data_IF_713288453401
#
_entry.id   IF_713288453401
#
_cell.length_a   1.000
_cell.length_b   1.000
_cell.length_c   1.000
_cell.angle_alpha   90.00
_cell.angle_beta   90.00
_cell.angle_gamma   90.00
#
_symmetry.space_group_name_H-M   'P 1'
#
loop_
_entity.id
_entity.type
_entity.pdbx_description
1 polymer ?
#
# COMPACT_ATOMS: atom_id res chain seq x y z
N UNK A 1 -9.58 10.01 -2.63
CA UNK A 1 -10.92 9.14 -1.79
C UNK A 1 -10.57 10.57 -0.45
N UNK A 2 -11.72 10.39 0.06
CA UNK A 2 -12.06 11.18 1.49
C UNK A 2 -12.31 10.49 2.23
N UNK A 3 -12.93 10.79 3.42
CA UNK A 3 -12.88 9.59 4.42
C UNK A 3 -14.03 8.72 4.60
N UNK A 4 -15.12 9.63 3.79
CA UNK A 4 -16.30 9.14 3.65
C UNK A 4 -16.84 8.11 2.56
N UNK A 5 -15.95 8.62 1.61
CA UNK A 5 -15.56 7.77 0.35
C UNK A 5 -14.53 6.25 0.79
N UNK A 6 -14.01 6.36 1.25
CA UNK A 6 -13.00 5.27 2.11
C UNK A 6 -13.44 4.29 2.62
N UNK A 7 -14.53 5.01 3.58
CA UNK A 7 -15.52 3.67 4.13
C UNK A 7 -16.63 3.31 3.58
N UNK A 8 -16.65 3.90 2.25
CA UNK A 8 -17.78 2.56 1.26
C UNK A 8 -17.15 2.03 0.86
N UNK A 9 -15.79 2.00 0.42
CA UNK A 9 -14.90 0.95 -0.19
C UNK A 9 -14.56 0.25 0.99
N UNK A 10 -14.67 0.20 2.29
CA UNK A 10 -14.29 -0.47 3.51
C UNK A 10 -15.34 -1.39 3.77
N UNK A 11 -17.18 -0.78 3.55
CA UNK A 11 -18.37 -1.24 3.63
C UNK A 11 -18.33 -2.13 2.40
N UNK A 12 -18.19 -2.18 1.35
CA UNK A 12 -18.47 -2.86 0.06
C UNK A 12 -16.82 -3.93 0.04
N UNK A 13 -16.10 -3.91 1.08
CA UNK A 13 -14.77 -5.03 1.19
C UNK A 13 -15.04 -6.13 2.15
N UNK A 14 -15.76 -5.62 3.27
CA UNK A 14 -16.41 -5.99 4.00
C UNK A 14 -17.99 -7.07 3.73
N UNK A 15 -18.75 -6.52 3.24
CA UNK A 15 -19.59 -6.96 2.62
C UNK A 15 -18.91 -8.45 1.56
N UNK A 16 -18.22 -8.15 0.69
CA UNK A 16 -17.17 -8.95 0.07
C UNK A 16 -17.12 -10.26 0.66
N UNK A 17 -16.28 -10.15 1.65
CA UNK A 17 -15.44 -11.34 2.79
C UNK A 17 -16.85 -11.71 3.46
N UNK A 18 -18.23 -11.75 3.62
CA UNK A 18 -19.25 -11.91 4.11
C UNK A 18 -18.68 -11.50 5.59
N UNK A 19 -18.15 -10.71 6.08
CA UNK A 19 -18.24 -10.24 7.41
C UNK A 19 -19.26 -9.82 8.34
N UNK A 20 -18.91 -10.33 9.89
CA UNK A 20 -20.13 -10.07 10.98
C UNK A 20 -21.02 -8.60 10.67
N UNK A 21 -22.00 -8.42 11.67
CA UNK A 21 -22.60 -7.65 11.36
C UNK A 21 -22.53 -6.92 12.13
N UNK A 22 -21.78 -7.26 13.30
CA UNK A 22 -21.06 -6.12 13.78
C UNK A 22 -19.92 -5.64 13.61
N UNK A 23 -19.45 -5.94 12.55
CA UNK A 23 -18.86 -5.03 11.60
C UNK A 23 -19.24 -4.19 10.24
N UNK A 24 -20.47 -4.39 10.17
CA UNK A 24 -21.04 -3.62 9.33
C UNK A 24 -21.88 -2.15 10.04
N UNK A 25 -22.44 -3.04 10.91
CA UNK A 25 -22.48 -1.59 11.87
C UNK A 25 -21.79 -0.84 12.47
N UNK A 26 -20.46 -1.20 12.34
CA UNK A 26 -19.79 -0.33 13.42
C UNK A 26 -19.24 0.90 11.67
N UNK A 27 -19.18 0.21 10.40
CA UNK A 27 -18.82 1.19 9.34
C UNK A 27 -20.10 2.34 9.34
N UNK A 28 -21.29 1.60 9.57
CA UNK A 28 -22.58 1.97 8.55
C UNK A 28 -22.52 3.53 10.10
N UNK A 29 -22.16 3.35 11.56
CA UNK A 29 -22.20 4.30 11.81
C UNK A 29 -21.14 5.72 11.79
N UNK A 30 -19.79 5.21 11.47
CA UNK A 30 -18.81 5.50 11.16
C UNK A 30 -19.31 6.29 9.88
N UNK A 31 -19.62 5.77 8.85
CA UNK A 31 -20.31 6.69 7.64
C UNK A 31 -21.46 8.12 7.70
N UNK A 32 -22.25 7.70 9.01
CA UNK A 32 -23.02 8.37 9.60
C UNK A 32 -22.53 9.52 10.20
N UNK A 33 -21.32 9.19 10.64
CA UNK A 33 -20.53 10.38 11.19
C UNK A 33 -19.98 11.27 10.16
N UNK A 34 -19.17 10.74 9.36
CA UNK A 34 -18.39 11.14 8.25
C UNK A 34 -19.18 11.77 7.04
N UNK A 35 -20.55 11.39 7.29
CA UNK A 35 -21.30 12.38 5.95
C UNK A 35 -20.76 13.53 5.79
N UNK A 36 -20.65 14.85 6.82
CA UNK A 36 -20.34 15.88 6.72
C UNK A 36 -18.99 15.83 5.65
N UNK A 37 -17.93 15.04 5.92
CA UNK A 37 -16.93 15.08 5.48
C UNK A 37 -17.20 14.58 3.76
N UNK A 38 -18.16 14.39 3.33
CA UNK A 38 -18.38 13.55 1.80
C UNK A 38 -18.06 14.63 0.66
N UNK A 39 -17.92 15.82 1.08
CA UNK A 39 -17.80 17.09 0.24
C UNK A 39 -16.39 17.48 0.06
N UNK A 40 -15.45 16.75 1.43
CA UNK A 40 -14.05 17.44 1.90
C UNK A 40 -13.22 16.75 0.82
N UNK A 41 -12.36 17.83 0.59
CA UNK A 41 -11.03 17.51 -0.59
C UNK A 41 -10.16 17.30 0.31
N UNK A 42 -9.77 16.68 1.87
CA UNK A 42 -9.31 16.04 2.51
C UNK A 42 -8.80 14.82 1.90
N UNK A 43 -7.80 14.32 1.07
CA UNK A 43 -7.34 13.19 1.03
C UNK A 43 -7.10 12.28 2.23
N UNK A 44 -7.17 10.81 2.35
CA UNK A 44 -6.74 10.31 3.15
C UNK A 44 -6.80 8.61 2.95
N UNK A 45 -5.56 7.53 3.48
CA UNK A 45 -5.15 6.82 2.80
C UNK A 45 -6.48 5.42 3.42
N UNK A 46 -6.76 4.37 2.48
CA UNK A 46 -7.56 3.26 3.14
C UNK A 46 -6.83 2.73 4.38
N UNK A 47 -5.53 2.34 4.62
CA UNK A 47 -4.61 1.56 5.80
C UNK A 47 -4.70 2.72 6.43
N UNK A 48 -4.38 4.24 6.48
CA UNK A 48 -5.03 4.90 7.63
C UNK A 48 -6.34 4.81 8.26
N UNK A 49 -7.06 4.69 7.70
CA UNK A 49 -8.71 4.68 8.05
C UNK A 49 -8.77 3.19 8.89
N UNK A 50 -8.40 2.04 8.44
CA UNK A 50 -8.41 0.79 8.59
C UNK A 50 -7.57 0.66 10.10
N UNK A 51 -6.22 1.30 10.27
CA UNK A 51 -5.33 1.56 11.08
C UNK A 51 -6.10 2.10 12.62
N UNK A 52 -6.97 3.30 11.83
CA UNK A 52 -7.73 4.26 13.23
C UNK A 52 -8.73 3.27 13.51
N UNK A 53 -9.77 2.28 13.25
CA UNK A 53 -10.82 1.48 13.56
C UNK A 53 -10.14 0.28 14.08
N UNK A 54 -8.50 -0.24 14.17
CA UNK A 54 -8.45 -1.40 14.42
C UNK A 54 -7.89 -0.91 16.33
N UNK A 55 -7.76 0.60 16.35
CA UNK A 55 -7.54 1.03 17.77
C UNK A 55 -8.82 1.75 18.38
N UNK A 56 -10.04 1.35 17.73
CA UNK A 56 -11.34 2.05 18.47
C UNK A 56 -11.67 0.83 19.73
N UNK A 57 -12.48 1.36 20.98
CA UNK A 57 -13.11 0.48 21.30
C UNK A 57 -13.89 -0.57 21.35
N UNK A 58 -14.79 -0.32 20.16
CA UNK A 58 -16.27 -0.90 19.92
C UNK A 58 -14.97 -2.27 19.06
N UNK A 59 -13.98 -2.10 18.56
CA UNK A 59 -13.20 -2.60 17.60
C UNK A 59 -12.28 -3.99 18.98
N UNK A 60 -11.96 -2.84 19.74
CA UNK A 60 -10.86 -4.04 20.76
C UNK A 60 -11.48 -4.65 21.60
N UNK A 61 -12.32 -4.42 21.65
CA UNK A 61 -13.98 -5.64 22.91
C UNK A 61 -14.91 -6.31 21.95
N UNK A 62 -14.48 -6.24 20.76
CA UNK A 62 -15.27 -7.53 19.27
C UNK A 62 -14.22 -8.07 18.75
N UNK A 63 -14.18 -9.10 19.11
CA UNK A 63 -12.76 -9.65 18.47
C UNK A 63 -13.50 -10.38 16.76
N UNK A 64 -14.76 -10.62 16.52
CA UNK A 64 -15.56 -10.70 15.32
C UNK A 64 -15.08 -9.24 14.52
N UNK A 65 -15.21 -7.70 15.15
CA UNK A 65 -14.75 -6.81 14.74
C UNK A 65 -13.32 -6.87 14.16
N UNK A 66 -12.72 -7.27 15.13
CA UNK A 66 -10.97 -6.69 15.02
C UNK A 66 -10.46 -7.88 13.84
N UNK A 67 -10.80 -9.26 14.00
CA UNK A 67 -10.69 -10.24 13.06
C UNK A 67 -10.99 -9.69 11.34
N UNK A 68 -12.38 -8.75 11.40
CA UNK A 68 -12.64 -8.66 9.72
C UNK A 68 -11.83 -7.61 9.56
N UNK A 69 -11.60 -6.25 10.23
CA UNK A 69 -10.38 -5.56 9.53
C UNK A 69 -9.26 -5.99 9.85
N UNK A 70 -8.58 -6.97 10.40
CA UNK A 70 -7.31 -7.41 10.68
C UNK A 70 -7.26 -7.97 9.05
N UNK A 71 -8.22 -9.20 8.66
CA UNK A 71 -8.12 -9.36 7.30
C UNK A 71 -8.03 -8.62 6.12
N UNK A 72 -9.13 -7.39 6.48
CA UNK A 72 -9.15 -6.40 5.12
C UNK A 72 -7.66 -5.64 5.19
N UNK A 73 -6.95 -5.88 6.48
CA UNK A 73 -5.29 -4.51 6.36
C UNK A 73 -4.57 -5.69 5.38
N UNK A 74 -4.34 -7.13 6.10
CA UNK A 74 -3.74 -7.85 5.74
C UNK A 74 -3.73 -8.30 4.02
N UNK A 75 -5.13 -8.08 3.21
CA UNK A 75 -5.18 -8.05 2.23
C UNK A 75 -4.25 -6.91 1.34
N UNK A 76 -4.51 -6.22 1.99
CA UNK A 76 -4.40 -4.45 1.07
C UNK A 76 -2.43 -4.68 1.69
N UNK A 77 -1.69 -5.25 2.94
CA UNK A 77 -0.79 -4.39 3.10
C UNK A 77 0.06 -5.92 1.86
N UNK A 78 -0.42 -6.85 1.64
CA UNK A 78 0.13 -7.97 0.57
C UNK A 78 0.48 -7.45 -0.56
N UNK A 79 -0.90 -6.07 -1.37
CA UNK A 79 -0.81 -6.03 -2.44
C UNK A 79 0.37 -4.53 -3.07
N UNK A 80 0.31 -3.75 -1.27
CA UNK A 80 1.47 -2.88 -1.42
C UNK A 80 2.99 -3.16 -1.33
N UNK A 81 2.73 -4.73 -0.51
CA UNK A 81 4.20 -4.84 -0.72
C UNK A 81 4.69 -5.92 -2.01
N UNK A 82 3.58 -6.34 -2.81
CA UNK A 82 3.58 -6.92 -4.18
C UNK A 82 3.93 -5.55 -4.97
N UNK A 83 3.28 -4.61 -5.04
CA UNK A 83 3.12 -3.38 -5.61
C UNK A 83 4.94 -2.86 -5.39
N UNK A 84 5.64 -2.91 -4.16
CA UNK A 84 7.21 -2.47 -3.91
C UNK A 84 7.86 -3.41 -4.24
N UNK A 85 7.70 -4.69 -4.20
CA UNK A 85 8.38 -5.48 -4.75
C UNK A 85 8.80 -5.20 -6.53
N UNK A 86 7.95 -5.32 -7.01
CA UNK A 86 7.83 -4.84 -8.00
C UNK A 86 8.19 -3.46 -9.04
N UNK A 87 7.86 -2.48 -8.15
CA UNK A 87 9.00 -0.96 -8.02
C UNK A 87 10.35 -1.07 -7.54
N UNK A 88 10.70 -2.05 -6.48
CA UNK A 88 12.20 -2.12 -6.20
C UNK A 88 12.82 -2.25 -7.05
N UNK A 89 13.70 -1.80 -7.43
CA UNK A 89 14.88 -1.93 -8.29
C UNK A 89 15.55 -2.82 -8.02
N UNK A 90 15.56 -4.22 -9.12
CA UNK A 90 16.28 -5.43 -8.90
C UNK A 90 17.61 -5.41 -8.15
N UNK A 91 17.65 -5.75 -6.51
CA UNK A 91 18.73 -5.77 -5.85
C UNK A 91 20.13 -6.40 -7.01
N UNK A 92 20.02 -6.71 -7.85
CA UNK A 92 21.13 -7.03 -8.84
C UNK A 92 21.49 -5.88 -9.24
N UNK A 93 21.30 -4.27 -9.37
CA UNK A 93 21.28 -3.29 -9.94
C UNK A 93 22.70 -2.74 -9.21
N UNK A 94 23.86 -2.96 -9.41
CA UNK A 94 25.03 -2.58 -8.62
C UNK A 94 25.04 -1.10 -8.94
N UNK A 95 23.91 0.26 -7.98
CA UNK A 95 23.18 1.39 -8.02
C UNK A 95 25.05 1.60 -7.67
N UNK A 96 25.51 1.52 -6.46
CA UNK A 96 26.76 2.17 -6.05
C UNK A 96 27.51 2.77 -7.49
N UNK A 97 27.63 4.16 -7.04
CA UNK A 97 28.77 4.45 -7.86
C UNK A 97 30.41 4.57 -7.83
N UNK A 98 30.84 3.25 -7.67
CA UNK A 98 31.78 3.03 -7.55
C UNK A 98 32.80 3.35 -8.68
N UNK A 99 33.80 3.81 -8.56
CA UNK A 99 34.63 3.98 -9.68
C UNK A 99 34.92 2.90 -10.12
N UNK A 100 34.80 2.83 -11.63
CA UNK A 100 34.99 1.24 -12.64
C UNK A 100 36.83 1.36 -12.29
N UNK A 101 37.48 0.04 -12.03
CA UNK A 101 38.71 -0.48 -12.03
C UNK A 101 39.08 -0.12 -13.29
N UNK A 102 40.24 0.47 -13.17
CA UNK A 102 41.66 0.85 -14.43
C UNK A 102 41.66 -0.28 -15.85
N UNK A 103 41.24 -1.25 -15.19
CA UNK A 103 41.09 -2.51 -16.70
C UNK A 103 39.96 -1.91 -17.49
N UNK A 104 38.28 -1.51 -17.27
CA UNK A 104 37.85 -0.83 -17.81
C UNK A 104 37.80 -0.08 -18.92
N UNK A 105 38.54 1.07 -18.52
CA UNK A 105 39.22 2.36 -19.11
C UNK A 105 40.05 1.48 -19.91
N UNK A 106 40.44 0.52 -20.19
CA UNK A 106 41.75 -0.26 -20.78
C UNK A 106 41.10 -1.08 -22.14
N UNK A 107 39.72 -1.76 -21.25
CA UNK A 107 39.07 -2.37 -22.42
C UNK A 107 38.44 -1.72 -23.40
N UNK A 108 37.73 -0.69 -22.61
CA UNK A 108 37.44 0.40 -23.60
C UNK A 108 37.92 1.12 -24.73
N UNK A 109 39.35 1.59 -24.52
CA UNK A 109 40.24 2.14 -25.13
C UNK A 109 40.73 1.04 -25.90
N UNK A 110 40.77 -0.18 -25.90
CA UNK A 110 40.91 -0.98 -26.86
C UNK A 110 39.80 -1.41 -27.99
N UNK A 111 38.53 -1.49 -27.52
CA UNK A 111 36.89 -1.59 -28.51
C UNK A 111 37.29 0.07 -29.32
N UNK A 112 37.51 0.82 -28.58
CA UNK A 112 37.44 1.76 -29.70
C UNK A 112 38.76 2.31 -30.40
N UNK A 113 39.93 1.56 -30.19
CA UNK A 113 40.78 1.19 -31.25
C UNK A 113 40.48 0.31 -32.49
N UNK A 114 39.59 -0.70 -32.01
CA UNK A 114 39.35 -1.66 -32.95
C UNK A 114 38.02 -1.29 -34.13
N UNK A 115 37.31 -0.55 -33.08
CA UNK A 115 36.20 0.23 -34.01
C UNK A 115 36.65 0.99 -35.37
N UNK A 116 37.61 2.03 -34.83
CA UNK A 116 38.33 2.62 -36.03
C UNK A 116 39.70 2.36 -37.07
N UNK A 117 39.36 1.02 -36.80
CA UNK A 117 40.12 0.33 -38.14
C UNK A 117 39.67 -0.37 -38.82
N UNK A 118 38.48 -0.67 -38.72
CA UNK A 118 37.34 -0.64 -39.71
C UNK A 118 36.78 -0.08 -40.57
#
# INVERSE_FOLDING_TARGET
MNLYEQLLVVRERLEGIGAHDDSMDLVEKLLKKAEAARNDRTSISQVQVLRHMLRMPETLDNYNVYNDLQELISERDETEIAAREDAAPAAYIDTERRPKPKSYYRDKARKEKEQKKG
#
